data_IF_648916623216
#
_entry.id   IF_648916623216
#
_cell.length_a   1.000
_cell.length_b   1.000
_cell.length_c   1.000
_cell.angle_alpha   90.00
_cell.angle_beta   90.00
_cell.angle_gamma   90.00
#
_symmetry.space_group_name_H-M   'P 1'
#
loop_
_entity.id
_entity.type
_entity.pdbx_description
1 polymer ?
#
# COMPACT_ATOMS: atom_id res chain seq x y z
N UNK A 1 -86.97 21.69 16.24
CA UNK A 1 -88.07 22.33 15.25
C UNK A 1 -87.98 23.23 14.37
N UNK A 2 -87.72 23.87 13.44
CA UNK A 2 -88.61 22.76 12.05
C UNK A 2 -88.05 22.89 11.23
N UNK A 3 -87.77 22.11 10.20
CA UNK A 3 -87.09 21.79 8.34
C UNK A 3 -87.94 23.07 8.23
N UNK A 4 -87.49 23.45 6.87
CA UNK A 4 -88.16 23.75 5.74
C UNK A 4 -87.15 23.66 4.32
N UNK A 5 -87.46 22.50 3.73
CA UNK A 5 -86.97 22.61 1.87
C UNK A 5 -87.80 23.44 1.17
N UNK A 6 -87.05 23.78 0.09
CA UNK A 6 -87.73 24.33 -1.41
C UNK A 6 -86.55 24.48 -2.17
N UNK A 7 -87.19 23.64 -3.03
CA UNK A 7 -85.77 23.51 -4.30
C UNK A 7 -86.66 24.46 -5.11
N UNK A 8 -85.24 24.93 -6.31
CA UNK A 8 -86.04 25.52 -7.76
C UNK A 8 -84.71 25.65 -8.47
N UNK A 9 -84.49 24.89 -9.65
CA UNK A 9 -83.38 24.66 -10.42
C UNK A 9 -83.65 25.67 -11.35
N UNK A 10 -82.59 26.67 -11.91
CA UNK A 10 -82.27 26.72 -13.58
C UNK A 10 -80.38 26.95 -13.65
N UNK A 11 -79.89 26.73 -14.76
CA UNK A 11 -79.32 26.17 -15.40
C UNK A 11 -78.43 27.43 -16.41
N UNK A 12 -76.96 27.24 -16.46
CA UNK A 12 -76.32 28.04 -16.96
C UNK A 12 -74.51 27.42 -17.32
N UNK A 13 -74.47 26.74 -18.05
CA UNK A 13 -73.04 27.26 -19.28
C UNK A 13 -71.30 26.85 -18.51
N UNK A 14 -70.29 26.36 -19.18
CA UNK A 14 -69.16 25.62 -18.48
C UNK A 14 -68.05 26.52 -17.86
N UNK A 15 -67.63 25.02 -16.75
CA UNK A 15 -66.58 25.91 -16.58
C UNK A 15 -65.12 24.50 -16.97
N UNK A 16 -64.34 25.11 -17.95
CA UNK A 16 -62.75 24.83 -18.07
C UNK A 16 -61.97 24.97 -16.63
N UNK A 17 -61.83 23.56 -16.02
CA UNK A 17 -61.13 23.48 -14.80
C UNK A 17 -59.46 23.87 -15.75
N UNK A 18 -58.79 25.22 -15.41
CA UNK A 18 -57.68 25.44 -15.01
C UNK A 18 -57.26 25.00 -13.77
N UNK A 19 -56.53 23.84 -13.37
CA UNK A 19 -55.64 23.72 -12.15
C UNK A 19 -54.57 24.24 -12.00
N UNK A 20 -55.02 24.97 -10.74
CA UNK A 20 -53.46 25.92 -10.84
C UNK A 20 -53.09 24.71 -9.90
N UNK A 21 -51.90 24.42 -10.05
CA UNK A 21 -51.44 23.58 -8.41
C UNK A 21 -49.56 24.54 -8.68
N UNK A 22 -49.33 25.61 -8.24
CA UNK A 22 -48.45 26.40 -8.36
C UNK A 22 -47.64 25.36 -7.74
N UNK A 23 -46.41 25.23 -9.06
CA UNK A 23 -45.28 24.40 -8.97
C UNK A 23 -43.98 25.49 -8.63
N UNK A 24 -43.99 25.43 -7.13
CA UNK A 24 -42.69 25.98 -6.20
C UNK A 24 -41.33 25.41 -6.75
N UNK A 25 -41.02 25.65 -7.61
CA UNK A 25 -39.46 25.52 -8.02
C UNK A 25 -38.79 25.57 -6.86
N UNK A 26 -38.72 24.51 -6.12
CA UNK A 26 -37.36 23.98 -5.66
C UNK A 26 -36.55 23.52 -6.17
N UNK A 27 -35.41 24.48 -6.42
CA UNK A 27 -34.25 24.64 -7.04
C UNK A 27 -33.63 24.22 -5.84
N UNK A 28 -33.32 22.71 -5.68
CA UNK A 28 -31.87 22.26 -5.23
C UNK A 28 -31.92 20.71 -5.56
N UNK A 29 -30.79 20.78 -6.72
CA UNK A 29 -30.49 19.44 -7.28
C UNK A 29 -29.05 19.62 -6.78
N UNK A 30 -28.97 19.02 -5.63
CA UNK A 30 -28.13 18.53 -4.85
C UNK A 30 -27.64 17.55 -5.99
N UNK A 31 -26.18 18.18 -6.55
CA UNK A 31 -25.31 17.45 -6.99
C UNK A 31 -24.20 16.98 -5.94
N UNK A 32 -24.60 16.46 -5.08
CA UNK A 32 -23.96 15.43 -4.23
C UNK A 32 -22.69 15.05 -5.04
N UNK A 33 -21.39 15.42 -5.44
CA UNK A 33 -20.33 14.24 -5.40
C UNK A 33 -19.51 13.29 -5.69
N UNK A 34 -20.60 12.41 -6.51
CA UNK A 34 -20.22 11.08 -7.12
C UNK A 34 -19.11 10.78 -7.62
N UNK A 35 -18.40 11.81 -8.20
CA UNK A 35 -17.42 11.21 -8.82
C UNK A 35 -16.28 11.43 -7.70
N UNK A 36 -16.04 12.34 -7.20
CA UNK A 36 -14.98 12.16 -5.56
C UNK A 36 -15.14 11.26 -5.06
N UNK A 37 -15.94 11.03 -4.46
CA UNK A 37 -16.75 9.62 -3.59
C UNK A 37 -16.17 8.28 -4.26
N UNK A 38 -16.48 7.91 -5.54
CA UNK A 38 -16.54 6.76 -6.37
C UNK A 38 -15.23 6.90 -6.38
N UNK A 39 -14.17 7.92 -6.88
CA UNK A 39 -12.98 8.14 -7.45
C UNK A 39 -12.23 7.55 -6.00
N UNK A 40 -12.67 8.13 -4.69
CA UNK A 40 -11.42 8.12 -3.48
C UNK A 40 -11.95 6.57 -3.39
N UNK A 41 -13.07 5.86 -3.10
CA UNK A 41 -13.27 4.14 -2.81
C UNK A 41 -12.69 3.58 -3.76
N UNK A 42 -12.21 3.90 -4.27
CA UNK A 42 -11.14 2.98 -6.16
C UNK A 42 -10.07 3.05 -5.27
N UNK A 43 -9.17 4.02 -4.73
CA UNK A 43 -7.70 4.14 -4.83
C UNK A 43 -7.72 4.35 -3.46
N UNK A 44 -8.09 4.25 -2.42
CA UNK A 44 -8.08 4.24 -0.98
C UNK A 44 -7.93 2.85 -0.40
N UNK A 45 -7.05 2.48 0.87
CA UNK A 45 -6.97 1.52 1.04
C UNK A 45 -6.11 0.20 0.34
N UNK A 46 -5.55 0.32 -0.69
CA UNK A 46 -4.75 -0.24 -1.69
C UNK A 46 -3.53 0.60 -1.88
N UNK A 47 -2.38 -0.66 -1.76
CA UNK A 47 -0.98 -0.65 -1.92
C UNK A 47 -0.79 -0.38 -3.42
N UNK A 48 -0.65 0.47 -3.89
CA UNK A 48 -0.18 0.33 -5.42
C UNK A 48 1.60 0.41 -5.69
N UNK A 49 1.47 -0.47 -6.46
CA UNK A 49 3.11 -0.68 -6.60
C UNK A 49 2.80 0.35 -8.60
N UNK A 50 4.08 1.19 -8.13
CA UNK A 50 4.44 1.87 -9.17
C UNK A 50 5.05 1.53 -10.50
N UNK A 51 4.50 1.02 -11.63
CA UNK A 51 4.95 -0.03 -12.60
C UNK A 51 5.84 0.48 -13.43
N UNK A 52 5.35 2.06 -13.85
CA UNK A 52 6.07 2.75 -14.54
C UNK A 52 5.29 4.20 -14.63
N UNK A 53 6.29 5.23 -14.95
CA UNK A 53 6.33 7.12 -15.25
C UNK A 53 6.40 7.60 -16.49
N UNK A 54 5.52 8.04 -17.34
CA UNK A 54 5.75 9.02 -18.32
C UNK A 54 5.42 10.12 -18.58
N UNK A 55 6.73 10.96 -18.40
CA UNK A 55 7.12 12.35 -18.30
C UNK A 55 7.60 12.88 -19.91
N UNK A 56 6.83 13.92 -20.27
CA UNK A 56 7.06 14.59 -21.32
C UNK A 56 6.95 13.10 -22.90
N UNK A 57 6.27 12.78 -22.63
CA UNK A 57 6.74 11.29 -23.54
C UNK A 57 7.81 10.09 -23.78
N UNK A 58 8.04 10.71 -21.91
CA UNK A 58 9.26 9.61 -22.35
C UNK A 58 9.11 8.71 -20.77
N UNK A 59 8.89 7.05 -21.66
CA UNK A 59 8.35 6.26 -20.43
C UNK A 59 9.63 5.75 -19.24
N UNK A 60 9.39 5.51 -18.17
CA UNK A 60 10.40 5.56 -17.45
C UNK A 60 10.38 4.22 -16.38
N UNK A 61 10.58 2.63 -16.43
CA UNK A 61 10.25 1.96 -15.78
C UNK A 61 10.64 2.08 -13.86
N UNK A 62 9.56 1.26 -12.98
CA UNK A 62 9.76 1.98 -11.70
C UNK A 62 11.08 0.70 -11.24
N UNK A 63 11.77 1.38 -10.12
CA UNK A 63 12.12 0.37 -9.19
C UNK A 63 11.02 -0.33 -8.60
N UNK A 64 11.47 -1.81 -8.17
CA UNK A 64 10.35 -3.10 -7.33
C UNK A 64 10.29 -2.48 -6.46
N UNK A 65 10.87 -1.45 -5.72
CA UNK A 65 10.21 -1.07 -3.88
C UNK A 65 9.56 0.25 -4.26
N UNK A 66 9.34 0.49 -5.78
CA UNK A 66 8.59 2.13 -5.86
C UNK A 66 6.84 1.92 -5.63
N UNK A 67 6.17 2.21 -4.53
CA UNK A 67 4.81 2.28 -4.15
C UNK A 67 4.17 3.76 -3.74
N UNK A 68 3.05 3.70 -4.05
CA UNK A 68 2.18 4.78 -2.80
C UNK A 68 1.02 3.91 -2.23
N UNK A 69 0.88 4.47 -1.27
CA UNK A 69 -0.91 4.07 -0.26
C UNK A 69 -1.01 5.24 -0.22
N UNK A 70 -2.86 5.39 -0.57
CA UNK A 70 -3.26 6.41 0.11
C UNK A 70 -4.53 5.99 0.81
N UNK A 71 -5.14 6.15 2.50
CA UNK A 71 -5.66 6.21 3.66
C UNK A 71 -6.94 6.53 3.39
N UNK A 72 -7.65 6.20 3.59
CA UNK A 72 -9.09 7.07 3.76
C UNK A 72 -9.08 7.90 3.87
N UNK A 73 -8.36 8.12 4.85
CA UNK A 73 -8.43 9.82 5.57
C UNK A 73 -7.54 10.58 4.84
N UNK A 74 -6.88 10.27 3.69
CA UNK A 74 -5.97 10.73 2.89
C UNK A 74 -4.67 11.36 2.68
N UNK A 75 -4.15 10.46 3.82
CA UNK A 75 -2.56 9.97 4.44
C UNK A 75 -2.01 9.57 2.96
N UNK A 76 -0.31 9.76 2.62
CA UNK A 76 0.03 9.01 1.70
C UNK A 76 1.08 8.41 2.10
N UNK A 77 1.31 7.79 2.28
CA UNK A 77 2.57 6.89 2.71
C UNK A 77 3.37 6.02 1.02
N UNK A 78 4.42 6.00 0.67
CA UNK A 78 4.86 5.74 -0.29
C UNK A 78 6.63 5.29 -0.41
N UNK A 79 6.95 4.98 -1.11
CA UNK A 79 8.13 5.03 -1.35
C UNK A 79 8.93 4.92 -3.01
N UNK A 80 9.60 6.02 -3.41
CA UNK A 80 10.23 6.31 -4.61
C UNK A 80 11.21 5.72 -5.17
N UNK A 81 11.63 4.13 -4.61
CA UNK A 81 11.79 3.06 -5.31
C UNK A 81 13.93 3.49 -4.76
N UNK A 82 14.11 4.56 -3.77
CA UNK A 82 15.25 5.03 -3.27
C UNK A 82 14.73 5.21 -1.82
N UNK A 83 14.31 6.43 -1.78
CA UNK A 83 13.80 7.19 -0.57
C UNK A 83 11.93 7.07 -0.20
N UNK A 84 11.55 6.69 0.85
CA UNK A 84 10.45 6.68 1.68
C UNK A 84 9.75 8.57 1.55
N UNK A 85 8.66 8.25 0.97
CA UNK A 85 7.42 9.95 1.13
C UNK A 85 6.26 9.79 1.99
N UNK A 86 5.92 10.35 2.21
CA UNK A 86 4.74 10.90 3.24
C UNK A 86 4.11 12.21 2.69
N UNK A 87 2.95 12.30 2.18
CA UNK A 87 1.96 13.36 1.74
C UNK A 87 0.41 13.49 1.96
N UNK A 88 -0.16 14.11 1.33
CA UNK A 88 -1.60 13.85 1.90
C UNK A 88 -2.15 14.45 0.21
N UNK A 89 -3.46 13.66 0.15
CA UNK A 89 -4.12 13.25 -0.80
C UNK A 89 -5.91 14.36 -0.81
N UNK A 90 -6.30 15.07 -1.61
CA UNK A 90 -7.12 16.00 -1.01
C UNK A 90 -8.06 15.50 -2.61
N UNK A 91 -9.09 15.16 -2.26
CA UNK A 91 -10.44 14.45 -3.60
C UNK A 91 -11.22 15.33 -3.78
N UNK A 92 -11.32 15.88 -5.08
CA UNK A 92 -11.80 17.07 -5.19
C UNK A 92 -12.83 16.06 -6.40
N UNK A 93 -13.84 17.17 -6.52
CA UNK A 93 -14.83 17.13 -8.35
C UNK A 93 -14.16 16.52 -9.09
N UNK A 94 -13.23 17.14 -9.58
CA UNK A 94 -12.15 17.21 -10.70
C UNK A 94 -10.63 15.88 -10.40
N UNK A 95 -10.95 15.67 -9.95
CA UNK A 95 -9.41 14.84 -9.32
C UNK A 95 -8.83 14.49 -7.74
N UNK A 96 -7.82 13.94 -8.49
CA UNK A 96 -6.99 13.99 -6.73
C UNK A 96 -5.90 15.07 -6.95
N UNK A 97 -5.71 15.64 -5.88
CA UNK A 97 -4.42 16.93 -5.51
C UNK A 97 -3.34 16.32 -4.25
N UNK A 98 -2.30 16.26 -4.61
CA UNK A 98 -1.31 15.87 -3.60
C UNK A 98 -0.44 16.80 -3.05
N UNK A 99 -0.67 16.79 -2.19
CA UNK A 99 0.13 18.10 -1.14
C UNK A 99 1.74 17.65 -1.20
N UNK A 100 2.90 18.60 -1.32
CA UNK A 100 3.99 18.72 -1.33
C UNK A 100 4.81 17.60 -0.55
N UNK A 101 5.05 16.60 -0.56
CA UNK A 101 5.77 15.16 -0.21
C UNK A 101 6.40 15.63 1.08
N UNK A 102 6.98 15.21 2.02
CA UNK A 102 8.22 15.14 2.19
C UNK A 102 8.79 13.56 2.34
N UNK A 103 10.06 13.63 2.28
CA UNK A 103 11.04 12.41 1.82
C UNK A 103 12.38 12.18 2.86
N UNK A 104 12.82 10.97 2.82
CA UNK A 104 14.18 10.61 3.37
C UNK A 104 14.97 10.79 2.30
N UNK A 105 16.51 11.07 3.21
CA UNK A 105 17.61 11.54 2.12
C UNK A 105 18.68 10.52 1.77
N UNK A 106 18.21 9.32 1.61
CA UNK A 106 19.55 8.50 1.59
C UNK A 106 19.72 8.28 -0.37
N UNK A 107 20.83 8.04 -0.03
CA UNK A 107 21.68 8.26 -1.24
C UNK A 107 21.72 5.91 -1.42
N UNK A 108 21.05 6.19 -3.10
CA UNK A 108 20.73 4.69 -3.63
C UNK A 108 21.49 5.00 -4.88
N UNK A 109 21.97 4.06 -5.82
CA UNK A 109 22.72 4.60 -7.13
C UNK A 109 21.70 5.40 -8.10
N UNK A 110 22.70 5.66 -9.23
CA UNK A 110 21.85 6.86 -10.10
C UNK A 110 20.90 6.72 -10.50
N UNK A 111 20.47 5.19 -10.79
CA UNK A 111 19.24 5.08 -11.78
C UNK A 111 17.95 4.82 -10.66
N UNK A 112 17.64 4.58 -9.69
CA UNK A 112 16.93 5.00 -8.63
C UNK A 112 16.63 6.21 -7.92
N UNK A 113 17.96 6.90 -7.91
CA UNK A 113 17.59 8.47 -7.60
C UNK A 113 17.39 9.30 -8.99
N UNK A 114 17.65 9.03 -10.23
CA UNK A 114 16.48 9.91 -11.51
C UNK A 114 15.17 9.53 -11.39
N UNK A 115 14.85 8.33 -11.16
CA UNK A 115 13.78 7.76 -11.24
C UNK A 115 12.37 8.47 -9.36
N UNK A 116 13.20 8.68 -8.74
CA UNK A 116 12.59 9.23 -7.55
C UNK A 116 12.48 11.13 -8.07
N UNK A 117 13.44 11.23 -8.81
CA UNK A 117 13.17 13.08 -9.09
C UNK A 117 12.40 13.18 -9.85
N UNK A 118 11.96 12.39 -10.75
CA UNK A 118 10.78 12.28 -11.72
C UNK A 118 9.49 11.97 -10.78
N UNK A 119 9.35 11.62 -10.09
CA UNK A 119 8.37 10.89 -9.32
C UNK A 119 7.80 11.74 -8.51
N UNK A 120 8.85 12.43 -7.92
CA UNK A 120 8.44 13.40 -6.81
C UNK A 120 7.65 14.79 -7.83
N UNK A 121 8.65 15.50 -8.62
CA UNK A 121 8.15 16.42 -9.34
C UNK A 121 6.71 16.16 -10.07
N UNK A 122 6.63 14.17 -10.63
CA UNK A 122 5.56 14.45 -10.60
C UNK A 122 4.25 14.61 -9.81
N UNK A 123 4.53 13.75 -9.20
CA UNK A 123 3.37 14.37 -7.75
C UNK A 123 3.13 15.32 -6.70
N UNK A 124 4.31 16.22 -7.38
CA UNK A 124 3.81 17.78 -6.57
C UNK A 124 2.87 18.36 -7.92
N UNK A 125 2.52 17.45 -9.16
CA UNK A 125 1.36 18.48 -10.14
C UNK A 125 0.08 18.72 -8.94
N UNK A 126 -0.11 19.92 -9.14
CA UNK A 126 -1.51 20.25 -8.89
C UNK A 126 -2.81 19.41 -8.83
N UNK A 127 -3.05 18.37 -9.92
CA UNK A 127 -4.33 18.03 -10.35
C UNK A 127 -3.59 16.62 -10.96
N UNK A 128 -4.29 15.34 -10.24
CA UNK A 128 -4.50 13.88 -11.34
C UNK A 128 -5.74 13.86 -11.61
N UNK A 129 -6.15 13.45 -12.94
CA UNK A 129 -7.13 12.34 -12.94
C UNK A 129 -6.45 10.86 -12.73
N UNK A 130 -7.90 10.20 -11.99
CA UNK A 130 -7.52 8.71 -11.90
C UNK A 130 -8.36 8.14 -12.20
N UNK A 131 -8.00 6.83 -13.32
CA UNK A 131 -8.70 5.80 -14.16
C UNK A 131 -8.31 4.53 -13.32
N UNK A 132 -9.48 3.67 -12.72
CA UNK A 132 -9.25 2.05 -12.05
C UNK A 132 -9.62 1.25 -12.71
N UNK A 133 -9.40 0.10 -13.31
CA UNK A 133 -9.57 -0.59 -14.05
C UNK A 133 -10.09 -2.52 -13.00
N UNK A 134 -11.00 -2.76 -13.61
CA UNK A 134 -11.20 -4.05 -12.89
C UNK A 134 -10.53 -5.16 -12.68
N UNK A 135 -9.31 -5.11 -13.05
CA UNK A 135 -8.27 -5.83 -12.94
C UNK A 135 -7.12 -5.96 -12.15
N UNK A 136 -7.59 -4.51 -11.51
CA UNK A 136 -6.74 -4.08 -10.57
C UNK A 136 -5.48 -2.81 -11.16
N UNK A 137 -5.48 -2.35 -12.36
CA UNK A 137 -4.59 -1.24 -12.79
C UNK A 137 -5.13 0.25 -11.99
N UNK A 138 -4.20 0.87 -12.12
CA UNK A 138 -4.78 2.62 -11.45
C UNK A 138 -3.67 3.09 -12.35
N UNK A 139 -4.42 4.43 -13.53
CA UNK A 139 -3.82 5.43 -13.85
C UNK A 139 -3.68 6.59 -13.13
N UNK A 140 -2.67 7.37 -12.60
CA UNK A 140 -2.95 8.78 -12.57
C UNK A 140 -2.20 9.71 -14.00
N UNK A 141 -3.31 10.59 -13.80
CA UNK A 141 -2.95 11.35 -15.53
C UNK A 141 -2.71 13.13 -14.48
N UNK A 142 -1.73 14.00 -14.86
CA UNK A 142 -1.39 15.21 -14.80
C UNK A 142 -2.37 16.03 -15.34
N UNK A 143 -2.50 17.41 -15.61
CA UNK A 143 -2.69 17.93 -16.39
C UNK A 143 -1.93 18.52 -17.62
N UNK A 144 -1.13 18.42 -17.51
CA UNK A 144 -0.26 18.32 -18.44
C UNK A 144 -0.18 16.73 -19.85
N UNK A 145 -0.78 15.31 -19.28
CA UNK A 145 -0.49 14.15 -19.44
C UNK A 145 0.39 13.33 -19.53
N UNK A 146 1.11 13.39 -18.51
CA UNK A 146 2.14 13.35 -17.74
C UNK A 146 1.74 12.06 -16.69
N UNK A 147 1.90 10.43 -17.07
CA UNK A 147 1.04 9.69 -16.34
C UNK A 147 1.74 8.56 -15.37
N UNK A 148 1.66 8.50 -14.47
CA UNK A 148 1.60 6.98 -13.63
C UNK A 148 0.69 5.93 -13.85
N UNK A 149 1.62 4.78 -14.26
CA UNK A 149 0.78 3.42 -14.18
C UNK A 149 1.24 2.53 -13.01
N UNK A 150 0.12 1.84 -12.61
CA UNK A 150 0.11 1.58 -11.14
C UNK A 150 -0.80 0.05 -11.34
N UNK A 151 -0.58 -1.07 -10.34
CA UNK A 151 -0.97 -2.11 -9.95
C UNK A 151 -0.76 -2.47 -8.98
N UNK A 152 -2.57 -2.66 -8.38
CA UNK A 152 -2.58 -3.31 -7.08
C UNK A 152 -1.75 -4.63 -6.46
N UNK A 153 -1.00 -3.99 -5.53
CA UNK A 153 0.00 -4.90 -4.96
C UNK A 153 -0.32 -5.86 -4.03
N UNK A 154 -0.68 -6.70 -3.67
CA UNK A 154 -1.32 -8.21 -3.17
C UNK A 154 -0.21 -8.47 -1.90
N UNK A 155 -0.28 -8.23 -0.72
CA UNK A 155 0.58 -8.81 0.28
C UNK A 155 1.37 -10.35 -0.05
N UNK A 156 2.24 -10.43 0.25
CA UNK A 156 3.05 -11.58 0.08
C UNK A 156 2.67 -12.68 1.01
N UNK A 157 2.27 -13.95 0.98
CA UNK A 157 2.10 -14.84 1.68
C UNK A 157 3.26 -15.16 2.82
N UNK A 158 3.20 -15.56 4.12
CA UNK A 158 3.91 -16.24 5.03
C UNK A 158 4.50 -17.31 4.32
N UNK A 159 3.97 -18.09 4.00
CA UNK A 159 4.00 -19.31 3.35
C UNK A 159 4.80 -19.52 1.61
N UNK A 160 5.91 -20.40 1.24
CA UNK A 160 6.24 -20.45 0.19
C UNK A 160 7.16 -18.96 -0.60
N UNK A 161 6.71 -17.67 0.32
CA UNK A 161 8.00 -16.63 -0.10
C UNK A 161 9.32 -16.91 0.24
N UNK A 162 10.01 -16.73 -0.11
CA UNK A 162 11.35 -16.10 0.05
C UNK A 162 11.49 -14.84 0.40
N UNK A 163 11.75 -14.92 1.71
CA UNK A 163 12.17 -13.61 2.48
C UNK A 163 13.25 -13.22 2.11
N UNK A 164 13.84 -12.22 1.96
CA UNK A 164 15.54 -11.79 1.86
C UNK A 164 15.68 -10.84 2.74
N UNK A 165 16.08 -11.24 4.17
CA UNK A 165 16.85 -10.42 5.20
C UNK A 165 17.45 -9.12 4.77
N UNK A 166 16.96 -8.50 5.09
CA UNK A 166 17.93 -6.53 4.84
C UNK A 166 18.30 -6.29 5.88
N UNK A 167 17.88 -6.31 7.13
CA UNK A 167 18.39 -5.71 8.55
C UNK A 167 18.45 -6.50 9.91
N UNK A 168 18.48 -6.26 11.34
CA UNK A 168 18.91 -6.75 12.31
C UNK A 168 18.25 -5.77 12.93
N UNK A 169 17.10 -6.39 13.83
CA UNK A 169 16.99 -5.48 15.06
C UNK A 169 18.00 -5.89 16.40
N UNK A 170 18.04 -4.70 17.16
CA UNK A 170 18.21 -4.87 18.44
C UNK A 170 17.36 -3.72 19.58
N UNK A 171 15.61 -4.41 19.90
CA UNK A 171 14.93 -3.40 20.96
C UNK A 171 14.46 -2.56 19.09
N UNK A 172 13.94 -1.61 19.88
CA UNK A 172 13.32 -0.25 18.17
C UNK A 172 14.67 -0.17 17.24
N UNK A 173 15.95 -0.61 17.45
CA UNK A 173 17.02 -0.24 16.39
C UNK A 173 17.16 -1.20 15.45
N UNK A 174 16.69 -1.08 14.32
CA UNK A 174 17.13 -1.50 13.08
C UNK A 174 18.18 -0.86 12.55
N UNK A 175 18.76 -1.68 11.62
CA UNK A 175 20.49 -2.19 11.73
C UNK A 175 20.16 -2.75 9.88
N UNK A 176 20.84 -2.26 9.20
CA UNK A 176 21.59 -2.80 8.12
C UNK A 176 22.23 -3.64 7.92
N UNK A 177 21.97 -5.26 6.77
CA UNK A 177 22.76 -6.07 7.17
C UNK A 177 24.57 -5.30 6.45
N UNK A 178 25.40 -6.31 7.08
CA UNK A 178 26.87 -5.88 6.41
C UNK A 178 26.63 -6.10 5.07
N UNK A 179 27.77 -5.08 3.84
CA UNK A 179 27.56 -5.55 2.62
C UNK A 179 28.04 -6.89 2.15
N UNK A 180 28.56 -7.26 2.78
CA UNK A 180 28.89 -8.68 2.22
C UNK A 180 27.65 -10.34 2.37
N UNK A 181 27.04 -9.55 3.43
CA UNK A 181 25.81 -10.64 3.49
C UNK A 181 24.65 -9.94 3.10
N UNK A 182 24.59 -8.53 2.05
CA UNK A 182 23.29 -7.91 1.72
C UNK A 182 23.05 -9.08 0.86
N UNK A 183 21.65 -9.55 -0.17
CA UNK A 183 21.30 -10.46 -0.71
C UNK A 183 21.33 -11.51 -0.41
N UNK A 184 21.97 -12.20 0.26
CA UNK A 184 22.42 -13.36 0.70
C UNK A 184 22.07 -14.18 2.04
N UNK A 185 21.73 -13.64 2.93
CA UNK A 185 20.84 -14.02 4.15
C UNK A 185 18.98 -13.72 3.56
N UNK A 186 18.52 -14.94 3.77
CA UNK A 186 17.04 -15.44 3.30
C UNK A 186 16.48 -16.85 3.81
N UNK A 187 15.11 -16.89 3.97
CA UNK A 187 14.46 -17.79 4.71
C UNK A 187 13.17 -18.12 4.28
N UNK A 188 12.41 -19.17 4.55
CA UNK A 188 11.10 -19.54 3.11
C UNK A 188 10.92 -20.52 4.34
N UNK A 189 9.36 -20.05 4.83
CA UNK A 189 8.50 -21.08 5.14
C UNK A 189 7.71 -22.04 4.69
N UNK A 190 7.86 -23.72 4.84
CA UNK A 190 6.62 -24.69 4.51
C UNK A 190 6.32 -24.91 5.32
N UNK A 191 5.06 -24.70 4.52
CA UNK A 191 3.35 -25.43 5.35
C UNK A 191 3.47 -26.85 5.64
N UNK A 192 3.98 -27.56 4.37
CA UNK A 192 3.45 -28.91 4.85
C UNK A 192 4.81 -29.31 5.09
N UNK A 193 6.00 -29.34 4.96
CA UNK A 193 7.03 -29.77 5.62
C UNK A 193 7.34 -29.56 7.44
N UNK A 194 6.46 -27.79 7.96
CA UNK A 194 6.44 -27.54 8.84
C UNK A 194 8.13 -26.89 9.50
N UNK A 195 8.60 -26.69 8.19
CA UNK A 195 10.19 -26.26 8.56
C UNK A 195 10.46 -24.62 7.82
N UNK A 196 11.25 -23.92 8.71
CA UNK A 196 11.84 -22.67 7.88
C UNK A 196 12.93 -23.33 7.20
N UNK A 197 13.66 -22.88 6.40
CA UNK A 197 14.87 -23.07 5.68
C UNK A 197 15.09 -21.99 4.84
N UNK A 198 16.62 -21.39 4.98
CA UNK A 198 17.52 -20.49 4.61
C UNK A 198 18.57 -20.67 4.70
N UNK A 199 19.26 -19.05 4.13
CA UNK A 199 20.51 -18.69 4.51
C UNK A 199 20.66 -17.37 5.35
N UNK A 200 21.99 -17.71 6.85
CA UNK A 200 22.32 -16.44 7.61
C UNK A 200 23.29 -15.64 6.83
N UNK A 201 23.19 -15.59 5.61
CA UNK A 201 24.55 -15.14 4.93
C UNK A 201 25.59 -15.92 4.12
N UNK A 202 26.19 -16.79 5.26
CA UNK A 202 27.17 -17.47 4.14
C UNK A 202 26.60 -19.23 5.13
N UNK A 203 26.44 -19.46 6.28
CA UNK A 203 25.78 -21.06 6.16
C UNK A 203 24.40 -20.70 5.58
N UNK A 204 23.84 -21.97 5.64
CA UNK A 204 22.51 -22.69 5.59
C UNK A 204 21.88 -23.12 6.97
N UNK A 205 20.79 -22.38 6.86
CA UNK A 205 19.69 -23.04 8.63
C UNK A 205 18.69 -23.65 7.78
N UNK A 206 18.40 -24.51 8.18
CA UNK A 206 17.21 -24.83 8.94
C UNK A 206 16.70 -25.52 9.61
N UNK A 207 15.17 -25.03 10.13
CA UNK A 207 14.53 -25.40 11.79
C UNK A 207 13.64 -26.04 11.10
N UNK A 208 12.85 -26.75 12.61
CA UNK A 208 11.15 -26.63 12.67
C UNK A 208 10.59 -24.95 12.88
N UNK A 209 9.35 -25.61 12.28
CA UNK A 209 8.69 -23.89 12.03
C UNK A 209 6.83 -24.47 12.23
N UNK A 210 6.70 -23.82 13.41
CA UNK A 210 5.34 -24.05 13.89
C UNK A 210 4.50 -22.88 13.81
N UNK A 211 3.64 -21.97 13.23
CA UNK A 211 2.95 -21.25 12.83
C UNK A 211 1.62 -21.18 13.66
N UNK A 212 1.78 -20.13 14.20
CA UNK A 212 0.42 -19.99 15.49
C UNK A 212 -0.09 -18.93 15.29
N UNK A 213 -0.93 -17.91 14.91
CA UNK A 213 -2.07 -16.96 15.21
C UNK A 213 -0.87 -15.71 15.47
N UNK A 214 -0.12 -14.77 14.17
CA UNK A 214 0.51 -14.41 14.71
C UNK A 214 2.11 -14.79 15.12
N UNK A 215 2.32 -15.50 15.27
CA UNK A 215 4.00 -16.29 16.37
C UNK A 215 4.00 -17.60 15.29
N UNK A 216 5.60 -17.44 15.49
CA UNK A 216 6.20 -18.41 14.65
C UNK A 216 7.05 -19.18 15.60
N UNK A 217 6.45 -20.43 16.13
CA UNK A 217 7.45 -21.43 17.51
C UNK A 217 8.75 -21.82 16.26
N UNK A 218 10.07 -21.93 16.83
CA UNK A 218 11.48 -21.84 15.75
C UNK A 218 11.81 -22.97 16.33
N UNK A 219 12.17 -24.30 16.38
CA UNK A 219 13.05 -24.89 16.70
C UNK A 219 14.37 -25.14 16.44
N UNK A 220 15.16 -26.21 17.05
CA UNK A 220 16.84 -25.78 17.33
C UNK A 220 17.29 -26.01 15.45
N UNK A 221 18.10 -24.69 15.62
CA UNK A 221 18.91 -24.58 14.14
C UNK A 221 19.69 -25.80 13.54
N UNK A 222 19.67 -26.14 12.29
CA UNK A 222 20.81 -27.21 11.98
C UNK A 222 21.31 -25.78 11.14
N UNK A 223 22.86 -25.94 11.15
CA UNK A 223 23.79 -25.09 10.65
C UNK A 223 24.67 -25.49 9.37
N UNK A 224 25.13 -25.26 8.51
CA UNK A 224 26.30 -25.79 7.95
C UNK A 224 27.68 -24.74 8.55
N UNK A 225 28.75 -25.27 8.37
CA UNK A 225 29.49 -24.75 9.26
C UNK A 225 30.90 -24.38 8.65
N UNK A 226 30.48 -23.49 6.75
CA UNK A 226 31.32 -22.59 6.10
C UNK A 226 32.32 -21.63 7.21
N UNK A 227 33.64 -21.79 6.98
CA UNK A 227 34.60 -20.90 7.60
C UNK A 227 34.08 -19.56 6.50
N UNK A 228 33.84 -18.32 7.16
CA UNK A 228 33.47 -16.83 6.54
C UNK A 228 34.06 -15.55 6.98
N UNK A 229 34.35 -14.49 7.18
CA UNK A 229 34.12 -13.00 7.11
C UNK A 229 33.64 -13.15 8.41
N UNK A 230 34.71 -12.35 9.45
CA UNK A 230 33.91 -11.74 10.86
C UNK A 230 32.55 -11.22 10.68
N UNK A 231 32.16 -10.28 9.69
CA UNK A 231 31.72 -9.32 9.06
C UNK A 231 29.56 -10.44 9.36
N UNK A 232 30.23 -11.46 8.32
CA UNK A 232 29.65 -12.39 8.10
C UNK A 232 28.93 -13.60 9.15
N UNK A 233 29.90 -13.58 9.90
CA UNK A 233 29.51 -14.53 11.46
C UNK A 233 28.91 -14.08 12.14
N UNK A 234 29.03 -12.20 12.41
CA UNK A 234 28.61 -11.34 13.39
C UNK A 234 27.08 -11.53 13.29
N UNK A 235 26.63 -11.36 11.69
CA UNK A 235 25.51 -11.53 11.08
C UNK A 235 24.92 -12.81 11.50
N UNK A 236 25.72 -13.40 11.20
CA UNK A 236 24.93 -15.24 11.32
C UNK A 236 24.57 -15.42 13.17
N UNK A 237 25.13 -14.76 13.74
CA UNK A 237 24.81 -14.86 15.20
C UNK A 237 23.87 -14.08 15.49
N UNK A 238 23.58 -12.63 15.24
CA UNK A 238 22.42 -11.69 15.46
C UNK A 238 21.08 -12.92 14.88
N UNK A 239 21.23 -13.50 13.84
CA UNK A 239 19.85 -13.64 13.11
C UNK A 239 19.75 -15.65 13.77
N UNK A 240 20.69 -16.22 14.36
CA UNK A 240 20.53 -17.66 15.09
C UNK A 240 19.89 -17.06 16.35
N UNK A 241 19.36 -16.12 17.27
CA UNK A 241 18.74 -15.57 17.96
C UNK A 241 17.32 -15.20 17.91
N UNK A 242 17.10 -15.48 16.96
CA UNK A 242 15.79 -15.98 16.49
C UNK A 242 15.39 -17.15 16.71
N UNK A 243 16.32 -18.04 16.72
CA UNK A 243 15.52 -19.66 16.84
C UNK A 243 16.02 -20.03 17.92
N UNK A 244 16.11 -19.07 19.21
CA UNK A 244 15.88 -19.50 20.60
C UNK A 244 14.42 -19.98 21.56
N UNK A 245 13.69 -19.64 20.30
CA UNK A 245 12.19 -19.77 21.09
C UNK A 245 10.81 -18.86 19.73
N UNK A 246 10.14 -18.58 20.39
CA UNK A 246 9.02 -18.18 19.88
C UNK A 246 9.25 -16.30 19.34
N UNK A 247 8.92 -16.51 17.67
CA UNK A 247 8.87 -14.88 17.14
C UNK A 247 7.70 -14.31 17.35
N UNK A 248 7.07 -13.19 17.61
CA UNK A 248 6.20 -13.12 16.60
C UNK A 248 6.21 -12.35 15.40
N UNK A 249 5.33 -12.48 14.27
CA UNK A 249 5.70 -11.86 12.87
C UNK A 249 4.81 -10.75 12.43
N UNK A 250 4.84 -9.89 11.77
CA UNK A 250 4.06 -8.93 11.04
C UNK A 250 4.42 -9.14 10.01
N UNK A 251 3.46 -9.21 9.14
CA UNK A 251 3.83 -8.93 7.38
C UNK A 251 3.03 -7.61 7.32
N UNK A 252 3.31 -6.57 6.60
CA UNK A 252 3.27 -5.54 5.61
C UNK A 252 3.44 -5.34 4.38
N UNK A 253 2.64 -5.87 3.72
CA UNK A 253 2.08 -6.00 2.15
C UNK A 253 4.06 -7.14 1.93
N UNK A 254 4.99 -6.61 1.46
CA UNK A 254 5.65 -7.33 1.09
C UNK A 254 6.97 -7.28 1.84
N UNK A 255 7.07 -6.72 3.38
CA UNK A 255 7.86 -6.63 4.66
C UNK A 255 7.46 -7.61 5.32
N UNK A 256 8.43 -8.35 6.10
CA UNK A 256 8.01 -9.41 7.10
C UNK A 256 8.79 -8.40 8.44
N UNK A 257 8.64 -8.64 9.36
CA UNK A 257 9.42 -8.11 10.63
C UNK A 257 9.17 -9.88 11.57
N UNK A 258 10.05 -10.41 11.86
CA UNK A 258 10.37 -11.17 12.91
C UNK A 258 10.68 -10.85 14.72
N UNK A 259 10.63 -10.93 15.38
CA UNK A 259 10.64 -9.93 16.67
C UNK A 259 10.79 -11.34 17.45
N UNK A 260 11.59 -11.73 18.50
CA UNK A 260 11.93 -12.46 19.56
C UNK A 260 11.41 -11.92 20.87
N UNK A 261 11.03 -12.72 21.87
CA UNK A 261 10.95 -12.56 23.18
C UNK A 261 11.64 -11.48 24.24
N UNK A 262 13.21 -11.21 23.21
CA UNK A 262 14.43 -10.60 23.81
C UNK A 262 14.48 -9.24 23.14
N UNK A 263 13.59 -8.74 21.92
CA UNK A 263 13.59 -7.91 21.31
C UNK A 263 14.67 -8.14 20.25
N UNK A 264 15.16 -8.99 19.87
CA UNK A 264 15.92 -9.10 18.63
C UNK A 264 15.05 -9.28 17.85
N UNK A 265 15.35 -8.89 16.50
CA UNK A 265 14.53 -9.38 15.18
C UNK A 265 15.23 -8.83 14.31
N UNK A 266 14.35 -9.54 13.20
CA UNK A 266 15.08 -8.70 11.81
C UNK A 266 13.62 -8.61 10.85
N UNK A 267 14.06 -7.60 10.43
CA UNK A 267 13.69 -7.26 8.66
C UNK A 267 13.80 -8.14 7.77
N UNK A 268 12.64 -8.17 6.88
CA UNK A 268 13.02 -8.98 5.69
C UNK A 268 11.98 -8.43 4.77
N UNK A 269 12.55 -8.62 3.00
CA UNK A 269 11.46 -7.98 1.90
C UNK A 269 10.95 -9.50 1.72
N UNK A 270 9.96 -9.88 0.98
CA UNK A 270 9.99 -10.75 -0.02
C UNK A 270 10.76 -10.41 -1.11
N UNK A 271 11.24 -11.51 -1.93
CA UNK A 271 12.12 -11.95 -3.19
C UNK A 271 11.27 -11.17 -4.24
N UNK A 272 11.55 -11.34 -5.56
CA UNK A 272 10.43 -11.51 -6.73
C UNK A 272 11.05 -12.40 -7.22
#
# INVERSE_FOLDING_TARGET
>A
MDKRLTLTALALLPIPLLAACGTESAGDSGSGNVGSAATKSSVTGVRWKVDSLTVGGKTEQAPDSAYLKIADNGDVDGNYGCNTFGSTAAFKSDGIDFETARSTEMACGDAPMKFEKNFARTLDAEKFTAETTDDGKLTLTTGDGDTVELSEEKPAELYGTRWRIDSLMDHDVATSLPEAAQGKAWFTLDKEAGTLSGSVGCNDVSAKATVSEGEITLGNPRTTRKMCSDSLMAAERGLLELFKGTVKYRIDHRSITLTSENNAGVGAVADK
#
